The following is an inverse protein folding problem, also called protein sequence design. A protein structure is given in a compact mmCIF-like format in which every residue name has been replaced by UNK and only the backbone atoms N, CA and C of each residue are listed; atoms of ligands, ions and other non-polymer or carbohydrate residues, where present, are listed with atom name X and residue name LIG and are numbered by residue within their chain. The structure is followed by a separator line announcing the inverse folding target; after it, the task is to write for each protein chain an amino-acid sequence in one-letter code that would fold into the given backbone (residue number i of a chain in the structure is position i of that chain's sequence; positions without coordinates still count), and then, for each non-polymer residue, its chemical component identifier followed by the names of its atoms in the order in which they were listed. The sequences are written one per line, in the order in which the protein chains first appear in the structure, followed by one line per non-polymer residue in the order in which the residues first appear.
data_IF_847101715381
#
_entry.id   IF_847101715381
#
_cell.length_a   1.000
_cell.length_b   1.000
_cell.length_c   1.000
_cell.angle_alpha   90.00
_cell.angle_beta   90.00
_cell.angle_gamma   90.00
#
_symmetry.space_group_name_H-M   'P 1'
#
loop_
_entity.id
_entity.type
_entity.pdbx_description
1 polymer ?
#
# COMPACT_ATOMS: atom_id res chain seq x y z
N UNK A 1 -15.56 -7.12 7.78
CA UNK A 1 -16.47 -6.94 6.74
C UNK A 1 -15.75 -7.42 5.33
N UNK A 2 -15.64 -8.43 5.23
CA UNK A 2 -15.26 -8.86 4.02
C UNK A 2 -16.07 -8.76 2.94
N UNK A 3 -17.23 -8.65 3.00
CA UNK A 3 -18.43 -8.68 2.77
C UNK A 3 -18.50 -7.10 1.69
N UNK A 4 -18.70 -6.38 2.75
CA UNK A 4 -18.49 -5.01 1.82
C UNK A 4 -17.48 -4.61 0.91
N UNK A 5 -15.89 -5.28 0.99
CA UNK A 5 -14.68 -4.80 0.63
C UNK A 5 -14.75 -5.57 -0.70
N UNK A 6 -15.68 -6.65 -1.20
CA UNK A 6 -15.28 -7.68 -2.23
C UNK A 6 -16.25 -7.36 -3.71
N UNK A 7 -17.20 -6.53 -3.44
CA UNK A 7 -18.07 -6.83 -4.50
C UNK A 7 -19.13 -5.54 -4.11
N UNK A 8 -18.43 -4.24 -4.92
CA UNK A 8 -19.08 -3.00 -5.07
C UNK A 8 -18.94 -2.89 -6.69
N UNK A 9 -19.19 -3.15 -8.03
CA UNK A 9 -19.30 -3.16 -8.99
C UNK A 9 -19.62 -1.93 -9.42
N UNK A 10 -21.25 -1.01 -8.55
CA UNK A 10 -21.68 -0.21 -9.11
C UNK A 10 -20.73 0.96 -8.57
N UNK A 11 -19.26 0.66 -7.77
CA UNK A 11 -18.74 1.91 -7.70
C UNK A 11 -18.05 2.65 -8.55
N UNK A 12 -17.92 1.81 -10.12
CA UNK A 12 -17.27 2.17 -11.07
C UNK A 12 -17.93 2.24 -12.35
N UNK A 13 -19.54 1.38 -11.80
CA UNK A 13 -20.82 1.13 -13.02
C UNK A 13 -21.21 2.81 -12.90
N UNK A 14 -20.76 3.71 -13.17
CA UNK A 14 -20.91 5.02 -13.11
C UNK A 14 -21.84 5.36 -14.55
N UNK A 15 -23.12 6.00 -14.88
CA UNK A 15 -23.60 6.27 -16.11
C UNK A 15 -22.56 7.89 -16.53
N UNK A 16 -22.69 7.85 -17.55
CA UNK A 16 -22.46 9.25 -17.83
C UNK A 16 -21.06 9.83 -17.51
N UNK A 17 -20.40 10.28 -18.57
CA UNK A 17 -19.08 10.85 -18.59
C UNK A 17 -18.75 9.69 -20.01
N UNK A 18 -17.83 10.84 -21.21
CA UNK A 18 -17.34 10.45 -22.14
C UNK A 18 -16.12 9.61 -21.74
N UNK A 19 -15.95 9.29 -20.61
CA UNK A 19 -15.30 7.57 -20.25
C UNK A 19 -15.08 7.01 -19.56
N UNK A 20 -15.18 5.61 -20.28
CA UNK A 20 -15.36 4.25 -18.81
C UNK A 20 -14.06 3.82 -18.85
N UNK A 21 -13.32 3.51 -18.17
CA UNK A 21 -12.16 3.09 -17.83
C UNK A 21 -12.12 1.55 -18.15
N UNK A 22 -11.17 0.86 -18.34
CA UNK A 22 -11.21 -0.70 -18.19
C UNK A 22 -10.93 -1.15 -17.13
N UNK A 23 -11.49 -2.36 -17.08
CA UNK A 23 -11.16 -3.04 -15.50
C UNK A 23 -9.87 -3.05 -15.16
N UNK A 24 -8.48 -3.36 -16.07
CA UNK A 24 -7.18 -3.18 -15.78
C UNK A 24 -7.10 -2.10 -15.11
N UNK A 25 -7.69 -0.66 -15.84
CA UNK A 25 -7.49 0.29 -15.66
C UNK A 25 -7.66 1.24 -13.69
N UNK A 26 -9.31 0.57 -13.56
CA UNK A 26 -9.50 0.52 -12.51
C UNK A 26 -8.96 -0.54 -11.47
N UNK A 27 -8.33 -1.53 -11.74
CA UNK A 27 -7.62 -2.25 -10.94
C UNK A 27 -6.16 -1.07 -10.41
N UNK A 28 -5.55 -0.86 -11.55
CA UNK A 28 -4.19 -0.10 -11.43
C UNK A 28 -4.79 1.04 -10.97
N UNK A 29 -5.65 2.10 -10.62
CA UNK A 29 -5.74 3.30 -9.69
C UNK A 29 -6.49 2.78 -8.40
N UNK A 30 -7.08 1.30 -8.41
CA UNK A 30 -7.22 0.93 -6.59
C UNK A 30 -5.63 0.63 -6.30
N UNK A 31 -5.04 0.10 -7.00
CA UNK A 31 -4.02 -0.18 -6.57
C UNK A 31 -2.85 0.96 -6.27
N UNK A 32 -2.67 2.28 -6.92
CA UNK A 32 -2.29 3.12 -6.49
C UNK A 32 -3.02 3.67 -5.20
N UNK A 33 -4.62 3.66 -5.15
CA UNK A 33 -5.02 4.07 -3.74
C UNK A 33 -4.63 3.29 -2.27
N UNK A 34 -4.67 2.28 -2.92
CA UNK A 34 -4.20 1.26 -1.40
C UNK A 34 -2.79 1.69 -0.82
N UNK A 35 -1.83 2.16 -2.34
CA UNK A 35 -0.20 2.08 -2.01
C UNK A 35 -0.22 3.41 -1.12
N UNK A 36 -0.98 4.52 -1.37
CA UNK A 36 -0.65 5.97 -1.14
C UNK A 36 -1.74 5.90 0.12
N UNK A 37 -2.52 4.92 0.44
CA UNK A 37 -3.27 5.15 1.53
C UNK A 37 -2.13 4.52 2.64
N UNK A 38 -1.39 3.40 2.48
CA UNK A 38 -0.40 2.74 3.26
C UNK A 38 0.70 3.61 3.44
N UNK A 39 0.81 4.35 2.82
CA UNK A 39 2.23 5.16 2.94
C UNK A 39 1.58 6.78 3.64
N UNK A 40 0.54 7.16 3.81
CA UNK A 40 0.05 8.29 4.59
C UNK A 40 -0.30 7.87 5.39
N UNK A 41 -0.73 6.44 5.78
CA UNK A 41 -1.54 6.01 7.48
C UNK A 41 -0.65 5.98 8.16
N UNK A 42 0.91 5.13 8.18
CA UNK A 42 1.99 4.97 8.85
C UNK A 42 3.18 5.25 8.73
N UNK A 43 3.39 6.10 7.90
CA UNK A 43 5.02 7.20 7.97
C UNK A 43 4.51 8.26 9.37
N UNK A 44 5.20 8.47 9.95
CA UNK A 44 5.76 8.61 11.36
C UNK A 44 5.26 8.01 12.37
N UNK A 45 4.67 6.94 11.76
CA UNK A 45 4.67 6.19 13.43
C UNK A 45 5.94 5.72 13.92
N UNK A 46 5.84 5.65 15.72
CA UNK A 46 7.40 4.93 16.50
C UNK A 46 7.37 4.11 16.00
N UNK A 47 8.75 3.51 15.50
CA UNK A 47 8.93 2.20 15.09
C UNK A 47 10.88 2.09 15.92
N UNK A 48 10.99 0.70 16.33
CA UNK A 48 12.28 -0.11 16.33
C UNK A 48 12.44 -1.13 15.78
N UNK A 49 13.31 -1.61 15.85
CA UNK A 49 14.14 -2.94 15.30
C UNK A 49 12.81 -4.17 15.87
N UNK A 50 12.38 -3.59 17.56
CA UNK A 50 11.88 -4.78 18.06
C UNK A 50 10.21 -4.62 17.27
N UNK A 51 9.64 -3.78 17.11
CA UNK A 51 8.46 -3.58 16.81
C UNK A 51 8.43 -3.41 15.39
N UNK A 52 9.53 -3.45 14.33
CA UNK A 52 9.28 -3.76 13.27
C UNK A 52 8.05 -4.76 12.66
N UNK A 53 8.61 -5.92 12.85
CA UNK A 53 7.58 -6.65 12.77
C UNK A 53 6.42 -6.54 12.99
N UNK A 54 5.88 -5.99 14.01
CA UNK A 54 4.63 -6.30 14.41
C UNK A 54 3.80 -5.36 13.49
N UNK A 55 4.20 -4.25 13.21
CA UNK A 55 3.80 -2.67 12.64
C UNK A 55 3.98 -3.11 11.29
N UNK A 56 4.81 -4.40 11.13
CA UNK A 56 4.89 -4.45 9.40
C UNK A 56 3.43 -5.55 9.00
N UNK A 57 2.98 -6.07 10.37
CA UNK A 57 1.77 -7.30 10.20
C UNK A 57 0.63 -6.22 10.25
N UNK A 58 0.83 -4.85 11.17
CA UNK A 58 -0.77 -4.32 11.09
C UNK A 58 -0.72 -3.19 10.14
N UNK A 59 0.42 -3.06 9.12
CA UNK A 59 -0.15 -2.63 7.76
C UNK A 59 -0.53 -3.52 6.79
N UNK A 60 0.10 -4.66 6.79
CA UNK A 60 -0.57 -5.60 5.62
C UNK A 60 -2.21 -5.87 6.43
N UNK A 61 -2.54 -6.21 7.56
CA UNK A 61 -3.34 -6.03 8.04
C UNK A 61 -4.41 -5.09 7.67
N UNK A 62 -4.39 -4.09 7.83
CA UNK A 62 -4.90 -2.76 7.72
C UNK A 62 -5.34 -2.94 6.25
N UNK A 63 -4.43 -2.83 5.55
CA UNK A 63 -4.62 -2.40 3.88
C UNK A 63 -5.71 -4.02 3.08
N UNK A 64 -5.36 -4.56 3.86
CA UNK A 64 -6.11 -6.07 3.29
C UNK A 64 -7.55 -6.19 3.85
N UNK A 65 -8.00 -4.88 4.52
CA UNK A 65 -9.35 -4.62 4.82
C UNK A 65 -9.95 -4.21 3.77
N UNK A 66 -9.35 -3.11 2.86
CA UNK A 66 -10.17 -2.79 1.62
C UNK A 66 -10.62 -3.18 0.58
N UNK A 67 -11.05 -2.84 -0.86
CA UNK A 67 -11.98 -2.67 -1.24
C UNK A 67 -10.93 -3.63 -2.59
N UNK A 68 -11.05 -4.93 -2.77
CA UNK A 68 -10.39 -5.56 -4.31
C UNK A 68 -8.71 -5.76 -4.01
N UNK A 69 -8.57 -5.97 -2.48
CA UNK A 69 -7.20 -6.36 -2.26
C UNK A 69 -7.09 -7.65 -1.97
N UNK A 70 -5.74 -8.34 -2.75
CA UNK A 70 -6.16 -9.90 -2.80
C UNK A 70 -4.97 -10.06 -1.81
N UNK A 71 -3.88 -9.46 -1.90
CA UNK A 71 -2.41 -9.52 -1.06
C UNK A 71 -2.00 -8.14 -0.85
N UNK A 72 -1.29 -7.93 0.30
CA UNK A 72 0.02 -6.90 0.90
C UNK A 72 1.02 -7.35 1.36
N UNK A 73 2.34 -7.28 1.07
CA UNK A 73 3.17 -7.58 1.64
C UNK A 73 4.01 -6.25 2.22
N UNK A 74 4.81 -5.89 2.97
CA UNK A 74 5.30 -4.79 3.57
C UNK A 74 6.67 -5.35 4.28
N UNK A 75 7.32 -4.69 3.76
CA UNK A 75 8.74 -4.97 4.20
C UNK A 75 9.31 -3.50 5.01
N UNK A 76 9.86 -3.03 6.20
CA UNK A 76 10.48 -2.12 6.47
C UNK A 76 12.50 -2.32 6.97
N UNK A 77 13.01 -1.60 6.18
CA UNK A 77 13.92 -1.88 6.36
C UNK A 77 15.34 -1.34 7.98
N UNK A 78 15.41 -2.67 8.50
CA UNK A 78 16.09 -2.09 9.84
C UNK A 78 17.63 -1.48 9.93
N UNK A 79 17.85 -1.56 8.75
CA UNK A 79 19.32 -0.78 8.58
C UNK A 79 19.20 0.43 8.76
N UNK A 80 17.97 0.88 8.37
CA UNK A 80 17.50 2.12 8.54
C UNK A 80 17.15 2.72 10.03
N UNK A 81 16.66 1.75 10.82
CA UNK A 81 16.37 2.21 11.86
C UNK A 81 17.20 2.51 12.89
N UNK A 82 17.75 3.72 12.57
CA UNK A 82 18.64 4.49 13.99
C UNK A 82 17.99 4.59 14.90
N UNK A 83 19.05 3.79 15.97
CA UNK A 83 18.46 4.05 17.31
C UNK A 83 18.89 5.59 17.77
N UNK A 84 17.79 6.25 18.90
CA UNK A 84 17.80 7.64 19.41
C UNK A 84 17.93 7.13 20.75
N UNK A 85 18.48 8.69 21.52
CA UNK A 85 18.53 8.40 22.85
C UNK A 85 17.23 7.49 23.57
N UNK A 86 16.39 7.10 23.03
CA UNK A 86 14.58 6.86 23.60
C UNK A 86 14.89 5.35 22.95
N UNK A 87 15.83 4.41 22.11
CA UNK A 87 15.64 3.43 21.41
C UNK A 87 14.44 3.20 20.18
N UNK A 88 13.88 4.35 19.61
CA UNK A 88 13.49 4.05 18.49
C UNK A 88 13.51 5.07 17.97
N UNK A 89 12.56 5.18 16.48
CA UNK A 89 12.51 6.38 15.54
C UNK A 89 11.33 6.45 15.01
N UNK A 90 11.26 7.76 14.06
CA UNK A 90 9.78 7.44 13.26
C UNK A 90 9.99 6.47 11.91
N UNK A 91 9.09 6.00 11.48
CA UNK A 91 8.79 5.05 10.16
C UNK A 91 8.97 6.50 8.76
N UNK A 92 10.15 6.68 7.90
CA UNK A 92 9.78 7.11 7.02
C UNK A 92 9.95 6.30 5.81
N UNK A 93 9.46 7.05 4.80
CA UNK A 93 8.83 6.45 3.61
C UNK A 93 9.99 5.89 2.94
N UNK A 94 11.27 6.33 3.28
CA UNK A 94 12.64 5.50 2.35
C UNK A 94 12.89 4.83 3.31
N UNK A 95 11.90 4.07 4.23
CA UNK A 95 12.57 2.61 4.79
C UNK A 95 11.40 1.93 4.44
N UNK A 96 10.35 2.26 4.12
CA UNK A 96 8.83 0.90 3.52
C UNK A 96 9.33 0.63 1.98
N UNK A 97 9.45 -0.85 1.96
CA UNK A 97 9.04 -1.20 1.04
C UNK A 97 7.83 -2.29 0.61
N UNK A 98 6.92 -2.04 0.31
CA UNK A 98 5.50 -2.19 0.06
C UNK A 98 4.77 -2.78 -1.73
N UNK A 99 4.27 -4.24 -1.06
CA UNK A 99 3.37 -4.61 -2.54
C UNK A 99 2.13 -4.78 -2.02
N UNK A 100 1.42 -4.20 -3.25
CA UNK A 100 -0.20 -4.26 -3.15
C UNK A 100 -0.79 -5.22 -4.44
N UNK A 101 -1.55 -6.00 -4.42
CA UNK A 101 -2.23 -6.79 -5.34
C UNK A 101 -3.59 -7.14 -5.70
N UNK A 102 -3.77 -6.24 -6.54
CA UNK A 102 -5.59 -5.82 -6.82
C UNK A 102 -5.96 -6.90 -7.92
N UNK A 103 -7.17 -7.45 -7.82
CA UNK A 103 -8.42 -7.66 -8.20
C UNK A 103 -9.47 -7.48 -8.14
N UNK A 104 -9.35 -6.95 -9.80
CA UNK A 104 -10.77 -6.25 -10.13
C UNK A 104 -11.33 -6.96 -11.12
N UNK A 105 -12.50 -7.70 -10.90
CA UNK A 105 -13.44 -8.86 -11.94
C UNK A 105 -12.19 -9.42 -12.57
N UNK A 106 -11.96 -9.95 -11.82
CA UNK A 106 -10.69 -11.22 -12.79
C UNK A 106 -9.51 -10.44 -13.84
N UNK A 107 -9.01 -8.91 -13.30
CA UNK A 107 -7.78 -8.08 -13.92
C UNK A 107 -7.05 -8.31 -12.47
N UNK A 108 -5.88 -8.72 -12.73
CA UNK A 108 -5.13 -8.99 -11.32
C UNK A 108 -4.43 -7.75 -11.76
N UNK A 109 -3.53 -6.67 -11.18
CA UNK A 109 -2.81 -5.83 -10.85
C UNK A 109 -1.61 -5.75 -9.59
N UNK A 110 -0.42 -5.39 -9.79
CA UNK A 110 0.22 -5.23 -8.35
C UNK A 110 1.09 -4.26 -8.86
N UNK A 111 1.12 -3.19 -7.23
CA UNK A 111 1.60 -1.92 -8.00
C UNK A 111 2.82 -2.02 -5.90
N UNK A 112 4.17 -1.30 -6.37
CA UNK A 112 5.16 -1.65 -5.38
C UNK A 112 5.44 -0.14 -5.41
N UNK A 113 5.63 -0.03 -3.72
CA UNK A 113 6.67 1.33 -3.23
C UNK A 113 7.74 0.85 -2.78
N UNK A 114 8.97 1.39 -3.50
CA UNK A 114 10.31 1.11 -3.24
C UNK A 114 11.28 2.24 -3.26
N UNK A 115 11.89 2.52 -2.26
CA UNK A 115 13.06 3.71 -1.98
C UNK A 115 13.99 3.68 -3.61
N UNK A 116 14.43 4.65 -4.41
CA UNK A 116 14.83 4.84 -5.41
C UNK A 116 16.18 5.72 -4.83
N UNK A 117 17.16 5.20 -4.89
CA UNK A 117 18.40 6.12 -4.34
C UNK A 117 18.69 7.30 -5.19
N UNK A 118 19.08 6.83 -6.50
CA UNK A 118 19.06 7.97 -7.21
C UNK A 118 18.52 9.19 -7.32
N UNK A 119 17.31 8.84 -7.18
CA UNK A 119 16.19 10.07 -6.79
C UNK A 119 15.71 10.47 -5.53
N UNK A 120 16.07 9.92 -4.84
CA UNK A 120 16.19 10.07 -3.11
C UNK A 120 14.74 10.07 -3.04
N UNK A 121 13.81 9.38 -3.42
CA UNK A 121 12.42 9.12 -3.51
C UNK A 121 11.32 7.98 -3.25
N UNK A 122 10.72 8.01 -2.42
CA UNK A 122 9.69 6.65 -1.94
C UNK A 122 8.96 6.52 -3.54
N UNK A 123 10.03 5.67 -4.65
CA UNK A 123 9.33 5.60 -6.06
C UNK A 123 7.80 4.53 -6.03
N UNK A 124 6.77 4.91 -6.43
CA UNK A 124 5.66 4.07 -6.57
C UNK A 124 5.43 3.85 -7.95
N UNK A 125 5.33 2.30 -8.41
CA UNK A 125 4.97 1.82 -9.77
C UNK A 125 4.20 0.61 -9.81
N UNK A 126 4.00 0.60 -10.89
CA UNK A 126 3.31 -0.72 -11.70
C UNK A 126 4.38 -1.81 -11.78
N UNK A 127 4.02 -3.23 -11.69
CA UNK A 127 4.91 -4.35 -11.62
C UNK A 127 4.41 -5.34 -12.86
#
# INVERSE_FOLDING_TARGET
CSAFSRSHPALYDQPGGDYTPTKREIAAFEAGIKLGALYHQFVGAPVSSRTAASLEKAMQESISLQPYVREVKVHIDRDMLAANVFGYGELEGRMIEAQVVIDYQGETVTARLQYDQEKDYPLMSLV
#
